data_IF_670422582625
#
_entry.id   IF_670422582625
#
_cell.length_a   1.000
_cell.length_b   1.000
_cell.length_c   1.000
_cell.angle_alpha   90.00
_cell.angle_beta   90.00
_cell.angle_gamma   90.00
#
_symmetry.space_group_name_H-M   'P 1'
#
loop_
_entity.id
_entity.type
_entity.pdbx_description
1 polymer ?
#
# COMPACT_ATOMS: atom_id res chain seq x y z
N UNK A 1 -14.33 3.83 35.10
CA UNK A 1 -13.71 3.14 34.05
C UNK A 1 -14.94 2.33 33.02
N UNK A 2 -14.60 3.07 31.92
CA UNK A 2 -16.07 2.56 30.86
C UNK A 2 -15.68 2.86 29.62
N UNK A 3 -14.35 2.87 28.98
CA UNK A 3 -13.49 3.41 27.88
C UNK A 3 -12.78 2.22 27.40
N UNK A 4 -12.39 1.24 28.23
CA UNK A 4 -11.61 0.29 27.67
C UNK A 4 -12.34 -0.80 27.36
N UNK A 5 -14.01 -1.21 27.55
CA UNK A 5 -14.56 -2.30 27.28
C UNK A 5 -14.62 -1.54 25.59
N UNK A 6 -14.63 -0.64 25.43
CA UNK A 6 -15.71 -0.11 23.97
C UNK A 6 -14.75 -0.56 22.58
N UNK A 7 -13.25 -1.00 22.89
CA UNK A 7 -12.84 -1.99 21.51
C UNK A 7 -12.29 -3.19 21.94
N UNK A 8 -13.11 -3.71 22.55
CA UNK A 8 -13.22 -5.34 22.89
C UNK A 8 -13.78 -5.92 21.53
N UNK A 9 -13.99 -5.43 19.92
CA UNK A 9 -13.67 -5.84 19.20
C UNK A 9 -12.57 -5.55 18.35
N UNK A 10 -11.03 -5.58 18.63
CA UNK A 10 -10.33 -6.15 18.55
C UNK A 10 -10.35 -7.28 17.34
N UNK A 11 -10.54 -7.20 15.84
CA UNK A 11 -11.70 -7.83 15.08
C UNK A 11 -11.81 -9.31 15.01
N UNK A 12 -10.44 -9.52 15.81
CA UNK A 12 -10.64 -11.34 15.92
C UNK A 12 -9.85 -11.48 17.07
N UNK A 13 -9.36 -10.77 18.46
CA UNK A 13 -9.10 -11.02 19.82
C UNK A 13 -7.94 -11.64 19.50
N UNK A 14 -7.09 -11.22 18.93
CA UNK A 14 -5.50 -11.84 18.59
C UNK A 14 -4.54 -10.49 19.55
N UNK A 15 -4.07 -11.07 21.07
CA UNK A 15 -3.44 -10.06 22.32
C UNK A 15 -2.11 -9.75 21.05
N UNK A 16 -1.98 -10.39 20.36
CA UNK A 16 -0.49 -9.49 19.40
C UNK A 16 -1.07 -8.11 18.73
N UNK A 17 -2.20 -8.20 18.23
CA UNK A 17 -2.24 -6.92 17.92
C UNK A 17 -2.90 -5.91 18.84
N UNK A 18 -3.23 -5.97 19.76
CA UNK A 18 -3.54 -5.11 21.00
C UNK A 18 -2.15 -4.50 21.69
N UNK A 19 -1.57 -5.53 21.83
CA UNK A 19 -0.30 -5.07 22.00
C UNK A 19 0.77 -4.46 21.07
N UNK A 20 0.76 -4.80 20.12
CA UNK A 20 1.44 -3.83 18.77
C UNK A 20 1.07 -2.48 18.99
N UNK A 21 -0.95 -2.07 18.70
CA UNK A 21 -1.29 -0.86 18.42
C UNK A 21 -0.89 -0.15 20.28
N UNK A 22 -1.13 -0.81 21.06
CA UNK A 22 -0.46 0.27 22.50
C UNK A 22 0.94 0.64 22.40
N UNK A 23 2.09 -0.32 21.90
CA UNK A 23 3.87 -0.18 21.93
C UNK A 23 3.24 1.08 20.77
N UNK A 24 2.65 1.63 19.67
CA UNK A 24 3.04 2.42 18.60
C UNK A 24 2.14 3.59 18.86
N UNK A 25 1.21 3.11 19.90
CA UNK A 25 0.25 4.31 21.11
C UNK A 25 1.28 5.32 21.63
N UNK A 26 2.41 4.60 22.54
CA UNK A 26 3.17 5.14 23.23
C UNK A 26 4.39 5.38 22.68
N UNK A 27 4.93 5.23 21.97
CA UNK A 27 6.13 5.73 20.94
C UNK A 27 5.44 6.89 19.99
N UNK A 28 4.20 6.90 19.85
CA UNK A 28 3.50 8.58 19.31
C UNK A 28 3.49 9.44 20.52
N UNK A 29 2.85 8.97 21.39
CA UNK A 29 3.06 9.59 22.64
C UNK A 29 4.13 9.97 23.25
N UNK A 30 5.39 9.77 22.91
CA UNK A 30 6.35 9.65 23.80
C UNK A 30 6.94 10.84 22.65
N UNK A 31 6.44 10.49 21.28
CA UNK A 31 7.05 11.26 20.22
C UNK A 31 6.42 12.94 20.52
N UNK A 32 5.32 12.63 20.39
CA UNK A 32 4.82 14.35 20.98
C UNK A 32 5.27 15.04 22.12
N UNK A 33 5.86 14.22 23.16
CA UNK A 33 6.33 14.44 24.46
C UNK A 33 5.06 15.05 25.51
N UNK A 34 4.04 13.49 24.88
CA UNK A 34 2.68 14.14 25.73
C UNK A 34 2.64 13.36 26.89
N UNK A 35 2.09 13.60 28.40
CA UNK A 35 2.44 13.10 29.49
C UNK A 35 1.70 11.74 29.42
N UNK A 36 0.87 11.65 28.21
CA UNK A 36 -0.62 10.14 28.25
C UNK A 36 -0.98 10.07 27.19
N UNK A 37 -1.13 9.15 26.73
CA UNK A 37 -1.92 8.27 25.52
C UNK A 37 -3.14 8.66 25.27
N UNK A 38 -3.05 9.70 24.11
CA UNK A 38 -4.64 10.22 23.98
C UNK A 38 -4.99 9.48 22.65
N UNK A 39 -6.65 10.00 21.96
CA UNK A 39 -7.26 9.36 21.47
C UNK A 39 -6.79 9.64 19.97
N UNK A 40 -6.02 10.71 19.72
CA UNK A 40 -5.10 10.89 18.50
C UNK A 40 -4.06 10.03 18.46
N UNK A 41 -3.22 9.73 19.56
CA UNK A 41 -1.50 8.44 19.49
C UNK A 41 -2.34 7.22 18.76
N UNK A 42 -3.31 6.78 19.54
CA UNK A 42 -3.97 5.24 19.01
C UNK A 42 -4.44 5.44 17.77
N UNK A 43 -5.39 6.66 16.95
CA UNK A 43 -5.86 6.67 15.52
C UNK A 43 -4.89 6.75 14.59
N UNK A 44 -3.63 7.64 14.86
CA UNK A 44 -2.20 7.52 14.29
C UNK A 44 -1.51 6.36 14.65
N UNK A 45 -1.82 5.60 15.82
CA UNK A 45 -0.87 4.20 15.79
C UNK A 45 -1.84 3.17 14.74
N UNK A 46 -3.02 3.07 14.99
CA UNK A 46 -3.65 2.22 14.51
C UNK A 46 -3.33 2.32 12.92
N UNK A 47 -3.48 3.52 11.87
CA UNK A 47 -3.22 3.93 10.38
C UNK A 47 -1.72 3.77 10.02
N UNK A 48 -0.61 3.52 10.87
CA UNK A 48 0.54 2.75 11.08
C UNK A 48 0.76 1.33 10.73
N UNK A 49 0.09 0.98 12.03
CA UNK A 49 -0.30 -0.71 12.37
C UNK A 49 -0.67 -1.27 10.40
N UNK A 50 -1.71 -0.40 10.08
CA UNK A 50 -2.40 -1.13 8.71
C UNK A 50 -1.70 -0.45 7.73
N UNK A 51 -0.64 -0.13 7.65
CA UNK A 51 0.37 0.21 6.70
C UNK A 51 1.69 -0.40 6.91
N UNK A 52 1.82 -1.20 8.08
CA UNK A 52 2.94 -1.89 8.11
C UNK A 52 3.14 -3.25 7.31
N UNK A 53 1.62 -3.51 8.04
CA UNK A 53 0.88 -4.80 7.54
C UNK A 53 0.66 -5.06 5.73
N UNK A 54 0.67 -3.78 5.47
CA UNK A 54 -0.14 -3.57 4.03
C UNK A 54 0.99 -3.90 2.90
N UNK A 55 2.74 -3.22 3.88
CA UNK A 55 3.75 -3.00 3.30
C UNK A 55 4.67 -4.92 3.70
N UNK A 56 4.24 -5.08 4.57
CA UNK A 56 4.68 -6.93 4.74
C UNK A 56 4.52 -7.47 3.70
N UNK A 57 2.81 -7.66 3.79
CA UNK A 57 1.85 -8.13 2.70
C UNK A 57 2.45 -8.31 1.09
N UNK A 58 2.78 -6.86 0.77
CA UNK A 58 3.45 -6.94 -0.05
C UNK A 58 5.37 -7.14 -0.19
N UNK A 59 5.94 -7.31 0.62
CA UNK A 59 7.04 -7.84 0.15
C UNK A 59 7.13 -9.55 -0.18
N UNK A 60 6.24 -9.96 0.71
CA UNK A 60 5.63 -11.81 0.94
C UNK A 60 5.26 -12.15 -0.33
N UNK A 61 4.48 -11.12 -1.28
CA UNK A 61 3.77 -11.45 -2.21
C UNK A 61 4.72 -12.35 -3.45
N UNK A 62 3.93 -13.79 -3.84
CA UNK A 62 5.22 -14.21 -4.83
C UNK A 62 5.37 -13.20 -6.01
N UNK A 63 6.29 -13.91 -7.19
CA UNK A 63 7.33 -13.15 -7.95
C UNK A 63 6.30 -12.28 -8.74
N UNK A 64 5.73 -13.02 -9.64
CA UNK A 64 4.35 -12.32 -10.51
C UNK A 64 3.12 -11.27 -9.88
N UNK A 65 2.56 -11.94 -8.46
CA UNK A 65 1.70 -10.96 -7.67
C UNK A 65 2.32 -9.64 -7.38
N UNK A 66 3.66 -9.80 -6.93
CA UNK A 66 4.82 -8.84 -7.08
C UNK A 66 4.83 -7.52 -7.77
N UNK A 67 5.29 -8.17 -8.97
CA UNK A 67 5.47 -7.38 -10.66
C UNK A 67 3.97 -6.65 -10.95
N UNK A 68 2.85 -7.91 -11.09
CA UNK A 68 1.66 -7.29 -11.58
C UNK A 68 1.47 -5.94 -10.43
N UNK A 69 1.46 -6.23 -9.33
CA UNK A 69 1.06 -5.04 -8.46
C UNK A 69 1.91 -3.40 -8.87
N UNK A 70 3.00 -3.93 -9.04
CA UNK A 70 3.72 -2.60 -8.90
C UNK A 70 3.60 -1.94 -10.86
N UNK A 71 3.22 -3.33 -11.76
CA UNK A 71 2.51 -2.76 -12.96
C UNK A 71 0.79 -1.66 -12.75
N UNK A 72 0.30 -2.13 -11.90
CA UNK A 72 -0.98 -1.51 -11.72
C UNK A 72 -0.72 -0.41 -11.05
N UNK A 73 0.03 -0.28 -9.89
CA UNK A 73 0.65 1.34 -9.05
C UNK A 73 1.16 2.36 -10.10
N UNK A 74 2.05 1.99 -11.10
CA UNK A 74 2.67 2.65 -12.15
C UNK A 74 1.84 3.11 -12.89
N UNK A 75 1.14 1.99 -13.10
CA UNK A 75 -0.36 2.53 -14.83
C UNK A 75 -1.05 3.30 -13.60
N UNK A 76 -1.49 3.43 -12.66
CA UNK A 76 -2.66 4.30 -11.24
C UNK A 76 -2.07 5.74 -11.48
N UNK A 77 -0.45 5.53 -10.60
CA UNK A 77 0.03 6.47 -10.66
C UNK A 77 -0.01 8.33 -11.93
N UNK A 78 0.02 7.62 -13.49
CA UNK A 78 0.13 7.68 -14.56
C UNK A 78 -1.95 8.73 -14.67
N UNK A 79 -2.51 7.87 -14.48
CA UNK A 79 -4.04 8.73 -14.18
C UNK A 79 -4.49 8.78 -13.44
N UNK A 80 -4.10 8.53 -12.57
CA UNK A 80 -4.71 8.87 -11.09
C UNK A 80 -6.35 8.92 -10.77
N UNK A 81 -6.87 7.68 -11.59
CA UNK A 81 -8.35 7.04 -11.20
C UNK A 81 -8.40 6.08 -11.45
N UNK A 82 -7.98 5.22 -12.17
CA UNK A 82 -8.57 3.68 -12.69
C UNK A 82 -7.67 3.10 -13.28
N UNK A 83 -7.10 1.88 -13.78
CA UNK A 83 -6.67 1.48 -14.38
C UNK A 83 -7.30 0.04 -15.55
N UNK A 84 -6.67 -0.29 -16.65
CA UNK A 84 -8.19 -1.63 -17.16
C UNK A 84 -6.96 -2.53 -16.95
N UNK A 85 -7.78 -3.93 -17.13
CA UNK A 85 -6.73 -5.16 -16.80
C UNK A 85 -5.82 -5.04 -18.43
N UNK A 86 -6.43 -4.57 -19.81
CA UNK A 86 -5.36 -4.81 -20.57
C UNK A 86 -3.84 -4.01 -20.56
N UNK A 87 -4.13 -3.12 -20.05
CA UNK A 87 -3.36 -1.72 -19.58
C UNK A 87 -1.97 -2.78 -18.89
N UNK A 88 -2.78 -3.20 -17.77
CA UNK A 88 -1.96 -3.42 -16.80
C UNK A 88 -1.13 -4.96 -17.31
N UNK A 89 -1.79 -5.63 -17.95
CA UNK A 89 -0.98 -6.78 -18.83
C UNK A 89 0.08 -6.25 -19.64
N UNK A 90 0.03 -5.10 -20.62
CA UNK A 90 0.97 -4.63 -21.33
C UNK A 90 2.35 -4.24 -20.36
N UNK A 91 1.97 -3.24 -19.04
CA UNK A 91 3.18 -2.72 -18.55
C UNK A 91 3.59 -4.02 -17.62
N UNK A 92 2.78 -4.92 -17.39
CA UNK A 92 3.35 -6.00 -16.53
C UNK A 92 4.42 -7.33 -17.36
N UNK A 93 3.91 -7.10 -18.70
CA UNK A 93 4.33 -7.93 -19.36
C UNK A 93 6.06 -7.09 -19.96
N UNK A 94 6.27 -6.28 -19.98
CA UNK A 94 7.10 -5.37 -20.69
C UNK A 94 8.23 -5.59 -19.13
N UNK A 95 7.55 -5.17 -18.00
CA UNK A 95 8.48 -5.34 -16.75
C UNK A 95 8.96 -6.82 -16.33
N UNK A 96 8.01 -7.89 -16.52
CA UNK A 96 8.48 -8.91 -16.36
C UNK A 96 9.51 -10.06 -17.42
N UNK A 97 9.65 -9.49 -19.13
CA UNK A 97 10.68 -9.06 -20.00
C UNK A 97 11.95 -8.57 -19.43
N UNK A 98 11.62 -7.60 -18.47
CA UNK A 98 13.09 -7.37 -18.47
C UNK A 98 13.61 -7.78 -17.05
N UNK A 99 13.09 -8.49 -16.25
CA UNK A 99 13.28 -9.48 -15.44
C UNK A 99 13.85 -10.71 -15.92
N UNK A 100 14.29 -11.02 -17.26
CA UNK A 100 14.41 -12.26 -17.95
C UNK A 100 13.51 -13.29 -17.61
N UNK A 101 12.52 -12.74 -17.31
CA UNK A 101 11.10 -14.01 -16.52
C UNK A 101 10.08 -13.78 -18.06
N UNK A 102 9.40 -15.18 -18.13
CA UNK A 102 8.13 -15.32 -18.94
C UNK A 102 6.95 -14.55 -18.48
N UNK A 103 6.40 -14.18 -19.31
CA UNK A 103 5.10 -13.56 -19.23
C UNK A 103 3.87 -14.46 -19.29
N UNK A 104 3.38 -14.39 -18.04
CA UNK A 104 2.13 -15.06 -17.74
C UNK A 104 1.10 -14.75 -18.49
N UNK A 105 0.26 -15.96 -19.13
CA UNK A 105 -0.90 -15.65 -20.38
C UNK A 105 -1.62 -14.92 -19.46
N UNK A 106 -2.85 -14.26 -20.52
CA UNK A 106 -3.86 -13.23 -20.09
C UNK A 106 -4.75 -13.55 -19.35
N UNK A 107 -4.45 -14.88 -19.37
CA UNK A 107 -6.00 -15.38 -18.00
C UNK A 107 -5.27 -15.98 -17.49
N UNK A 108 -3.95 -15.67 -17.35
CA UNK A 108 -3.46 -16.04 -15.77
C UNK A 108 -3.64 -14.88 -14.66
N UNK A 109 -2.71 -13.61 -15.91
CA UNK A 109 -3.17 -12.38 -15.05
C UNK A 109 -4.66 -12.00 -14.46
N UNK A 110 -6.01 -12.42 -14.42
CA UNK A 110 -7.11 -12.51 -13.65
C UNK A 110 -7.05 -13.03 -12.85
N UNK A 111 -6.66 -14.02 -12.75
CA UNK A 111 -6.44 -14.95 -11.54
C UNK A 111 -5.11 -14.16 -10.65
N UNK A 112 -4.34 -13.22 -10.74
CA UNK A 112 -3.24 -13.35 -9.80
C UNK A 112 -3.79 -11.90 -9.58
N UNK A 113 -4.95 -10.84 -10.48
CA UNK A 113 -5.59 -9.63 -10.01
C UNK A 113 -6.93 -9.75 -8.87
N UNK A 114 -6.63 -11.41 -8.96
CA UNK A 114 -8.04 -11.76 -7.97
C UNK A 114 -7.24 -12.49 -6.43
N UNK A 115 -6.71 -12.68 -6.59
CA UNK A 115 -4.90 -12.89 -5.12
C UNK A 115 -5.42 -11.40 -4.69
N UNK A 116 -4.60 -10.28 -5.58
CA UNK A 116 -4.22 -9.21 -4.97
C UNK A 116 -5.79 -8.43 -4.15
N UNK A 117 -6.94 -8.87 -4.69
CA UNK A 117 -7.65 -8.28 -4.63
C UNK A 117 -8.53 -9.07 -3.04
N UNK A 118 -7.73 -10.21 -2.99
CA UNK A 118 -8.64 -11.13 -1.73
C UNK A 118 -7.31 -10.44 -0.42
N UNK A 119 -6.40 -10.20 -0.90
CA UNK A 119 -5.54 -9.45 -0.11
C UNK A 119 -5.96 -8.14 0.47
N UNK A 120 -6.74 -7.48 -0.63
CA UNK A 120 -7.04 -6.27 -0.20
C UNK A 120 -5.88 -4.79 -0.96
N UNK A 121 -5.32 -5.69 -1.63
CA UNK A 121 -4.38 -4.69 -2.14
C UNK A 121 -5.37 -3.71 -3.44
N UNK A 122 -5.93 -4.34 -3.90
CA UNK A 122 -6.61 -3.63 -4.94
C UNK A 122 -8.23 -3.93 -4.91
N UNK A 123 -9.24 -3.40 -5.50
CA UNK A 123 -10.76 -3.72 -6.03
C UNK A 123 -10.63 -4.00 -7.28
N UNK A 124 -11.61 -4.76 -7.83
CA UNK A 124 -12.23 -4.86 -9.55
C UNK A 124 -13.03 -5.08 -10.07
N UNK A 125 -13.65 -4.33 -10.37
CA UNK A 125 -15.08 -4.38 -11.33
C UNK A 125 -15.30 -4.15 -13.04
N UNK A 126 -15.96 -5.18 -12.79
CA UNK A 126 -16.48 -5.90 -14.46
C UNK A 126 -16.90 -4.60 -15.26
N UNK A 127 -16.39 -4.10 -16.14
CA UNK A 127 -16.69 -2.90 -17.12
C UNK A 127 -17.14 -3.39 -18.15
N UNK A 128 -18.45 -3.00 -19.06
CA UNK A 128 -18.54 -3.65 -20.14
C UNK A 128 -17.94 -2.55 -21.25
N UNK A 129 -17.44 -2.97 -22.56
CA UNK A 129 -17.11 -1.63 -23.58
C UNK A 129 -17.86 -1.88 -24.84
N UNK A 130 -19.03 -2.62 -24.65
CA UNK A 130 -20.04 -2.82 -25.79
C UNK A 130 -19.45 -3.74 -26.68
N UNK A 131 -18.71 -3.86 -27.68
CA UNK A 131 -18.83 -4.84 -29.24
C UNK A 131 -16.52 -5.12 -28.94
N UNK A 132 -15.93 -4.05 -27.46
CA UNK A 132 -14.43 -4.42 -27.18
C UNK A 132 -14.58 -5.62 -26.13
N UNK A 133 -16.06 -6.06 -25.69
CA UNK A 133 -16.01 -6.78 -24.65
C UNK A 133 -16.00 -6.52 -23.25
N UNK A 134 -15.29 -7.48 -22.23
CA UNK A 134 -15.70 -6.78 -20.61
C UNK A 134 -14.25 -6.99 -20.70
N UNK A 135 -13.67 -5.82 -19.36
CA UNK A 135 -12.60 -5.68 -19.19
C UNK A 135 -12.71 -5.69 -17.58
N UNK A 136 -11.73 -5.46 -16.57
CA UNK A 136 -11.66 -5.05 -14.90
C UNK A 136 -11.32 -3.51 -15.45
N UNK A 137 -12.05 -2.69 -14.29
CA UNK A 137 -11.20 -1.52 -13.67
C UNK A 137 -10.79 -2.05 -12.69
N UNK A 138 -10.02 -1.67 -12.27
CA UNK A 138 -9.32 -2.24 -11.23
C UNK A 138 -8.67 -0.59 -10.59
N UNK A 139 -8.69 -0.25 -9.30
CA UNK A 139 -8.64 0.53 -8.08
C UNK A 139 -7.93 -0.01 -7.03
N UNK A 140 -6.82 1.37 -6.81
CA UNK A 140 -5.84 0.98 -5.43
C UNK A 140 -6.59 0.91 -3.98
N UNK A 141 -5.91 0.07 -3.41
CA UNK A 141 -6.87 0.09 -2.02
C UNK A 141 -5.81 0.07 -1.43
N UNK A 142 -4.58 0.68 -1.68
CA UNK A 142 -3.22 0.82 -0.81
C UNK A 142 -2.54 2.23 -1.01
N UNK A 143 -2.16 2.93 0.06
CA UNK A 143 -1.48 4.07 -0.24
C UNK A 143 -0.11 3.99 -1.53
N UNK A 144 -0.67 4.75 -1.98
CA UNK A 144 0.41 4.86 -3.69
C UNK A 144 1.77 4.93 -3.33
N UNK A 145 2.00 6.38 -2.56
CA UNK A 145 3.12 6.65 -1.83
C UNK A 145 3.83 6.12 -0.80
N UNK A 146 2.97 4.83 -0.53
CA UNK A 146 3.89 4.05 0.73
C UNK A 146 4.41 2.51 -0.06
N UNK A 147 3.30 2.24 -1.05
CA UNK A 147 3.63 1.14 -1.43
C UNK A 147 4.68 1.24 -2.18
N UNK A 148 4.55 1.99 -3.14
CA UNK A 148 4.80 2.28 -4.81
C UNK A 148 6.93 2.44 -4.30
N UNK A 149 7.25 3.17 -3.12
CA UNK A 149 8.81 2.80 -3.26
C UNK A 149 8.86 2.11 -2.48
N UNK A 150 8.54 1.04 -1.54
CA UNK A 150 8.41 -0.10 -0.76
C UNK A 150 8.67 -1.11 -1.59
N UNK A 151 8.17 -1.37 -2.63
CA UNK A 151 7.97 -2.17 -4.04
C UNK A 151 9.41 -2.14 -4.68
N UNK A 152 9.80 -0.96 -5.15
CA UNK A 152 10.81 -0.43 -5.90
C UNK A 152 12.29 -0.63 -4.57
N UNK A 153 11.89 -0.85 -3.47
CA UNK A 153 12.99 -1.35 -2.57
C UNK A 153 12.90 -2.57 -2.50
N UNK A 154 12.16 -3.19 -3.03
CA UNK A 154 12.00 -5.00 -2.98
C UNK A 154 13.87 -4.97 -4.33
N UNK A 155 14.47 -5.97 -3.22
CA UNK A 155 15.53 -6.72 -3.97
C UNK A 155 15.35 -7.74 -5.33
N UNK A 156 13.84 -8.24 -5.23
CA UNK A 156 13.64 -8.64 -6.45
C UNK A 156 13.26 -7.88 -8.03
N UNK A 157 12.62 -6.53 -7.57
CA UNK A 157 11.41 -5.37 -7.91
C UNK A 157 13.11 -4.43 -8.60
N UNK A 158 13.76 -4.30 -7.79
CA UNK A 158 15.17 -3.28 -7.64
C UNK A 158 16.23 -3.57 -9.40
N UNK A 159 16.11 -4.20 -9.86
CA UNK A 159 16.14 -4.11 -11.48
C UNK A 159 16.11 -3.96 -12.25
N UNK A 160 14.46 -3.41 -12.08
CA UNK A 160 13.08 -2.72 -12.84
C UNK A 160 12.31 -1.29 -12.27
N UNK A 161 13.27 -1.74 -11.21
CA UNK A 161 12.67 -0.08 -10.52
C UNK A 161 13.04 0.86 -10.95
N UNK A 162 11.88 1.80 -11.13
CA UNK A 162 12.74 3.60 -11.44
C UNK A 162 13.93 4.13 -10.87
N UNK A 163 14.92 4.44 -11.31
CA UNK A 163 15.91 5.56 -10.69
C UNK A 163 15.02 5.92 -9.56
N UNK A 164 15.26 5.93 -8.31
CA UNK A 164 14.97 7.25 -7.56
C UNK A 164 15.83 9.13 -7.67
N UNK A 165 15.08 9.63 -7.83
CA UNK A 165 15.49 11.07 -7.79
C UNK A 165 15.63 11.33 -6.94
N UNK A 166 17.20 10.80 -7.05
CA UNK A 166 17.86 12.16 -5.40
C UNK A 166 17.44 13.47 -5.52
N UNK A 167 17.08 13.63 -4.64
CA UNK A 167 16.33 15.01 -4.04
C UNK A 167 14.97 15.08 -4.69
N UNK A 168 13.52 15.28 -3.87
CA UNK A 168 13.56 16.51 -2.61
C UNK A 168 13.42 15.80 -0.98
N UNK A 169 13.91 16.45 -0.25
CA UNK A 169 13.03 16.11 1.14
C UNK A 169 12.30 17.57 1.14
N UNK A 170 11.11 17.09 0.44
CA UNK A 170 10.16 17.91 0.65
C UNK A 170 9.60 17.83 2.09
N UNK A 171 10.01 19.10 3.35
CA UNK A 171 9.46 19.53 4.68
C UNK A 171 8.50 18.73 4.56
N UNK A 172 7.60 17.99 5.25
CA UNK A 172 6.59 18.48 6.18
C UNK A 172 7.33 19.00 7.35
N UNK A 173 6.70 20.07 7.05
CA UNK A 173 6.19 20.96 7.89
C UNK A 173 5.00 20.91 8.36
N UNK A 174 4.82 19.96 9.35
CA UNK A 174 3.89 19.99 10.25
C UNK A 174 4.89 19.47 11.77
N UNK A 175 4.50 20.31 12.39
CA UNK A 175 5.36 21.25 13.99
C UNK A 175 6.71 21.58 13.75
N UNK A 176 6.47 23.29 13.33
CA UNK A 176 7.07 23.49 14.53
C UNK A 176 6.25 25.09 14.92
N UNK A 177 5.38 25.56 15.91
CA UNK A 177 5.59 26.52 16.02
C UNK A 177 6.51 27.30 17.23
N UNK A 178 7.76 27.48 17.09
CA UNK A 178 8.52 28.49 17.81
C UNK A 178 8.60 29.98 17.29
N UNK A 179 8.00 30.76 18.17
CA UNK A 179 9.30 31.22 19.09
C UNK A 179 10.06 31.98 18.32
N UNK A 180 10.43 33.61 18.22
CA UNK A 180 10.29 34.58 18.74
C UNK A 180 11.07 35.77 18.52
N UNK A 181 10.43 37.10 18.70
CA UNK A 181 10.87 38.23 18.40
C UNK A 181 11.23 38.79 17.34
N UNK A 182 10.11 39.65 17.11
CA UNK A 182 10.38 41.50 16.98
C UNK A 182 8.84 41.48 17.52
#
# INVERSE_FOLDING_TARGET
>A
MERCAAYAALENGDARRALALLRLSAEMAERDRAKRITQDHVIKAKNRLEQDLILECCRTLPQHCKVLLYAILLSYEKRRTSVLTGEVYESYSKLVVRLGLQPLHARSISNHISELEALGLVRATIVSKGRGGRTREILLDVPLHETLPALEDDPFLRPIARPRMRNQTLLTNFDNPARSLL
#
